data_IF_621648498759
#
_entry.id   IF_621648498759
#
_cell.length_a   1.000
_cell.length_b   1.000
_cell.length_c   1.000
_cell.angle_alpha   90.00
_cell.angle_beta   90.00
_cell.angle_gamma   90.00
#
_symmetry.space_group_name_H-M   'P 1'
#
loop_
_entity.id
_entity.type
_entity.pdbx_description
1 polymer ?
#
# COMPACT_ATOMS: atom_id res chain seq x y z
N UNK A 1 10.28 6.03 -14.59
CA UNK A 1 9.87 7.28 -15.24
C UNK A 1 10.26 8.25 -14.48
N UNK A 2 9.89 9.34 -15.08
CA UNK A 2 10.26 10.97 -14.89
C UNK A 2 9.85 10.96 -13.38
N UNK A 3 10.58 11.66 -12.58
CA UNK A 3 10.46 12.39 -11.15
C UNK A 3 10.47 11.28 -10.05
N UNK A 4 11.16 9.97 -10.28
CA UNK A 4 10.92 9.24 -9.96
C UNK A 4 12.61 9.18 -8.72
N UNK A 5 11.94 8.54 -7.30
CA UNK A 5 13.33 8.84 -6.55
C UNK A 5 13.36 7.38 -5.46
N UNK A 6 14.02 6.63 -5.28
CA UNK A 6 14.52 5.57 -4.79
C UNK A 6 15.31 5.74 -3.97
N UNK A 7 15.49 5.39 -2.57
CA UNK A 7 16.05 5.41 -1.00
C UNK A 7 17.33 3.87 -2.12
N UNK A 8 18.87 4.75 -0.89
CA UNK A 8 19.37 3.36 -0.90
C UNK A 8 19.05 1.97 -0.42
N UNK A 9 19.72 0.70 -0.82
CA UNK A 9 18.92 -0.56 -0.20
C UNK A 9 17.59 -0.84 -0.22
N UNK A 10 17.06 -0.68 -1.21
CA UNK A 10 15.83 -1.04 -1.91
C UNK A 10 16.06 -1.73 -2.85
N UNK A 11 15.31 -2.31 -2.91
CA UNK A 11 15.33 -3.56 -4.19
C UNK A 11 13.71 -3.47 -4.98
N UNK A 12 13.85 -2.92 -6.35
CA UNK A 12 12.65 -3.19 -7.26
C UNK A 12 12.58 -3.97 -8.32
N UNK A 13 12.00 -5.15 -7.52
CA UNK A 13 12.21 -6.64 -8.32
C UNK A 13 10.92 -6.68 -9.69
N UNK A 14 11.51 -7.31 -10.67
CA UNK A 14 10.42 -7.39 -11.79
C UNK A 14 9.33 -7.56 -11.88
N UNK A 15 8.63 -6.81 -12.97
CA UNK A 15 7.49 -6.69 -13.12
C UNK A 15 6.61 -5.71 -12.08
N UNK A 16 7.96 -4.70 -11.99
CA UNK A 16 7.60 -3.45 -11.22
C UNK A 16 7.14 -2.25 -12.57
N UNK A 17 6.21 -1.75 -11.74
CA UNK A 17 6.03 0.50 -12.64
C UNK A 17 5.60 0.87 -12.05
N UNK A 18 7.03 1.81 -11.78
CA UNK A 18 7.28 2.47 -11.08
C UNK A 18 6.51 4.44 -11.89
N UNK A 19 5.56 4.98 -11.55
CA UNK A 19 4.90 6.21 -12.45
C UNK A 19 5.74 7.27 -12.02
N UNK A 20 5.32 8.45 -12.42
CA UNK A 20 5.70 9.80 -12.20
C UNK A 20 5.89 10.24 -10.57
N UNK A 21 6.40 10.48 -10.49
CA UNK A 21 7.22 11.42 -9.06
C UNK A 21 6.72 10.61 -8.12
N UNK A 22 6.98 9.06 -8.10
CA UNK A 22 6.96 8.05 -6.89
C UNK A 22 8.13 8.15 -6.15
N UNK A 23 7.82 8.21 -5.11
CA UNK A 23 9.03 8.34 -3.95
C UNK A 23 9.43 6.68 -3.25
N UNK A 24 10.51 6.13 -3.17
CA UNK A 24 10.41 5.31 -2.42
C UNK A 24 11.19 4.79 -1.58
N UNK A 25 11.13 5.02 0.08
CA UNK A 25 12.16 5.17 1.41
C UNK A 25 13.15 4.01 1.09
N UNK A 26 13.84 4.12 2.21
CA UNK A 26 15.06 2.86 2.49
C UNK A 26 14.55 1.99 2.86
N UNK A 27 15.01 0.60 2.08
CA UNK A 27 14.67 -1.04 3.09
C UNK A 27 13.24 -1.17 2.56
N UNK A 28 13.16 -1.06 1.38
CA UNK A 28 11.70 -1.59 0.61
C UNK A 28 11.76 -1.99 -0.01
N UNK A 29 10.83 -3.33 -0.58
CA UNK A 29 10.67 -4.31 -1.57
C UNK A 29 9.76 -3.77 -2.35
N UNK A 30 9.62 -3.81 -3.47
CA UNK A 30 8.51 -3.72 -4.32
C UNK A 30 8.50 -5.26 -5.81
N UNK A 31 7.72 -5.83 -5.59
CA UNK A 31 8.13 -6.84 -6.66
C UNK A 31 6.51 -6.94 -7.48
N UNK A 32 6.50 -6.83 -8.88
CA UNK A 32 5.31 -6.73 -9.82
C UNK A 32 4.44 -6.03 -9.20
N UNK A 33 4.74 -5.47 -9.48
CA UNK A 33 3.40 -4.17 -8.47
C UNK A 33 3.20 -2.79 -9.50
N UNK A 34 2.52 -1.76 -9.60
CA UNK A 34 2.42 -0.79 -10.24
C UNK A 34 2.06 0.36 -9.63
N UNK A 35 3.03 1.18 -8.75
CA UNK A 35 2.70 2.25 -8.13
C UNK A 35 2.48 3.71 -8.76
N UNK A 36 0.72 4.24 -8.58
CA UNK A 36 0.71 5.22 -9.34
C UNK A 36 1.44 6.64 -9.21
N UNK A 37 1.30 7.66 -9.44
CA UNK A 37 1.61 8.71 -9.74
C UNK A 37 1.76 9.24 -8.13
N UNK A 38 2.68 10.16 -7.76
CA UNK A 38 3.26 10.84 -6.88
C UNK A 38 2.69 10.17 -5.60
N UNK A 39 2.43 8.79 -5.63
CA UNK A 39 2.54 7.83 -4.36
C UNK A 39 4.52 7.77 -3.86
N UNK A 40 3.80 7.64 -2.36
CA UNK A 40 5.04 7.69 -1.47
C UNK A 40 5.28 6.06 -0.70
N UNK A 41 6.20 5.69 -0.77
CA UNK A 41 6.01 4.18 0.01
C UNK A 41 7.05 4.32 1.28
N UNK A 42 6.78 4.33 2.54
CA UNK A 42 7.57 4.78 3.62
C UNK A 42 8.63 3.48 3.36
N UNK A 43 9.62 3.76 4.86
CA UNK A 43 10.79 2.66 5.48
C UNK A 43 10.20 1.44 5.49
N UNK A 44 10.99 0.57 5.27
CA UNK A 44 11.13 -1.32 5.77
C UNK A 44 9.39 -1.87 5.39
N UNK A 45 9.36 -1.05 4.19
CA UNK A 45 7.80 -1.60 3.36
C UNK A 45 8.13 -2.84 2.44
N UNK A 46 7.30 -4.00 2.23
CA UNK A 46 7.05 -4.72 1.47
C UNK A 46 5.96 -4.60 0.66
N UNK A 47 6.05 -4.26 -1.03
CA UNK A 47 4.90 -4.36 -1.74
C UNK A 47 5.05 -5.03 -3.12
N UNK A 48 4.07 -5.87 -3.03
CA UNK A 48 4.12 -7.32 -3.53
C UNK A 48 2.54 -7.44 -4.05
N UNK A 49 2.97 -7.84 -5.10
CA UNK A 49 2.00 -8.02 -6.34
C UNK A 49 0.68 -7.35 -6.14
N UNK A 50 0.78 -5.92 -6.25
CA UNK A 50 -0.26 -5.03 -5.72
C UNK A 50 -0.31 -3.71 -7.17
N UNK A 51 -1.38 -3.33 -6.97
CA UNK A 51 -1.64 -1.99 -7.50
C UNK A 51 -1.96 -0.85 -7.02
N UNK A 52 -1.38 0.21 -6.59
CA UNK A 52 -1.59 1.31 -5.92
C UNK A 52 -1.78 2.58 -6.71
N UNK A 53 -2.82 3.12 -6.27
CA UNK A 53 -3.20 4.15 -7.17
C UNK A 53 -2.21 5.49 -6.97
N UNK A 54 -2.48 6.73 -7.23
CA UNK A 54 -1.88 8.12 -7.32
C UNK A 54 -2.13 8.19 -5.64
N UNK A 55 -0.91 9.37 -5.83
CA UNK A 55 -0.93 9.89 -4.59
C UNK A 55 -1.31 9.33 -3.18
N UNK A 56 -1.21 8.58 -3.04
CA UNK A 56 -1.55 7.36 -1.61
C UNK A 56 0.08 7.58 -1.01
N UNK A 57 0.12 7.28 0.44
CA UNK A 57 0.82 6.83 1.25
C UNK A 57 0.74 6.01 1.64
N UNK A 58 1.74 5.19 1.98
CA UNK A 58 2.35 4.11 2.59
C UNK A 58 3.02 4.12 3.41
N UNK A 59 2.75 3.55 4.37
CA UNK A 59 3.16 4.29 6.32
C UNK A 59 4.64 3.05 5.96
N UNK A 60 5.31 3.48 6.95
CA UNK A 60 6.54 2.22 7.39
C UNK A 60 6.43 1.26 8.08
N UNK A 61 6.81 0.35 7.44
CA UNK A 61 6.36 -1.18 7.96
C UNK A 61 5.22 -1.81 7.39
N UNK A 62 5.05 -1.20 6.26
CA UNK A 62 3.82 -1.71 6.05
C UNK A 62 4.00 -3.04 4.81
N UNK A 63 3.20 -3.95 5.03
CA UNK A 63 3.30 -5.39 4.27
C UNK A 63 2.11 -5.61 3.44
N UNK A 64 2.33 -5.85 1.96
CA UNK A 64 2.01 -6.80 1.36
C UNK A 64 1.59 -8.17 1.59
N UNK A 65 0.95 -8.41 2.57
CA UNK A 65 0.94 -10.33 2.59
C UNK A 65 -0.01 -10.98 1.74
N UNK A 66 0.76 -11.30 0.42
CA UNK A 66 0.44 -11.64 -0.71
C UNK A 66 0.60 -13.19 -1.04
N UNK A 67 0.64 -13.89 -0.03
CA UNK A 67 1.48 -15.25 -0.24
C UNK A 67 0.27 -15.88 0.94
N UNK A 68 -0.40 -16.49 0.44
CA UNK A 68 -0.89 -17.55 1.83
C UNK A 68 -0.79 -18.94 2.21
N UNK A 69 0.32 -19.16 1.61
CA UNK A 69 1.16 -20.51 1.99
C UNK A 69 1.00 -21.52 0.60
N UNK A 70 -0.36 -21.41 -0.36
CA UNK A 70 -0.20 -21.84 -1.87
C UNK A 70 -0.42 -21.19 -3.05
N UNK A 71 -1.10 -20.26 -2.46
CA UNK A 71 -1.08 -19.05 -4.19
C UNK A 71 -0.98 -17.68 -3.34
N UNK A 72 -0.24 -17.21 -4.82
CA UNK A 72 -0.37 -15.35 -4.06
C UNK A 72 -1.78 -14.96 -4.66
N UNK A 73 -2.00 -13.80 -3.84
CA UNK A 73 -3.07 -12.85 -4.66
C UNK A 73 -2.62 -11.53 -4.23
N UNK A 74 -3.83 -10.62 -5.30
CA UNK A 74 -3.04 -9.14 -5.30
C UNK A 74 -3.89 -8.13 -4.27
N UNK A 75 -3.36 -7.09 -4.06
CA UNK A 75 -3.89 -6.03 -3.25
C UNK A 75 -4.05 -4.71 -4.36
N UNK A 76 -5.00 -4.54 -3.95
CA UNK A 76 -5.27 -3.30 -4.62
C UNK A 76 -5.28 -1.81 -3.70
N UNK A 77 -4.84 -1.00 -4.25
CA UNK A 77 -4.89 0.17 -3.20
C UNK A 77 -5.34 1.89 -3.83
N UNK A 78 -6.32 2.14 -3.70
CA UNK A 78 -6.85 2.79 -4.61
C UNK A 78 -5.91 4.41 -4.17
N UNK A 79 -6.34 5.62 -4.99
CA UNK A 79 -6.02 6.96 -5.21
C UNK A 79 -6.46 7.76 -3.65
N UNK A 80 -5.12 8.60 -3.65
CA UNK A 80 -4.93 9.31 -2.06
C UNK A 80 -5.96 9.13 -0.99
N UNK A 81 -5.16 7.29 -0.98
CA UNK A 81 -5.06 6.71 0.55
C UNK A 81 -4.01 7.04 1.83
N UNK A 82 -4.08 6.94 2.79
CA UNK A 82 -3.46 6.97 3.52
C UNK A 82 -3.31 5.55 4.50
N UNK A 83 -2.00 4.87 4.34
CA UNK A 83 -1.94 3.73 4.75
C UNK A 83 -0.97 3.67 6.35
N UNK A 84 -1.20 3.53 7.21
CA UNK A 84 -0.85 4.01 8.41
C UNK A 84 0.43 2.69 8.62
N UNK A 85 1.54 3.76 9.62
CA UNK A 85 2.36 2.58 9.61
C UNK A 85 1.97 1.25 10.44
N UNK A 86 2.74 -0.20 9.73
CA UNK A 86 2.63 -1.23 10.26
C UNK A 86 1.72 -1.58 9.79
N UNK A 87 1.07 -1.44 8.98
CA UNK A 87 -0.45 -1.50 8.04
C UNK A 87 0.07 -3.38 7.63
N UNK A 88 -0.85 -4.25 7.95
CA UNK A 88 -0.55 -5.68 7.31
C UNK A 88 -1.86 -5.74 6.60
N UNK A 89 -1.61 -5.88 4.92
CA UNK A 89 -2.73 -5.74 4.03
C UNK A 89 -2.95 -7.66 3.33
N UNK A 90 -3.72 -7.84 4.14
CA UNK A 90 -4.10 -9.39 3.63
C UNK A 90 -4.98 -9.71 2.34
N UNK A 91 -3.48 -10.14 1.44
CA UNK A 91 -4.52 -10.22 0.21
C UNK A 91 -5.44 -11.44 -0.10
N UNK A 92 -6.43 -11.55 -0.70
CA UNK A 92 -6.46 -10.39 -1.54
C UNK A 92 -7.54 -9.05 -0.82
N UNK A 93 -6.99 -7.97 -1.39
CA UNK A 93 -8.21 -7.15 -0.67
C UNK A 93 -8.04 -5.90 -1.64
N UNK A 94 -8.94 -5.20 -1.49
CA UNK A 94 -8.63 -3.87 -1.81
C UNK A 94 -9.25 -2.76 -0.79
N UNK A 95 -8.53 -1.46 -1.40
CA UNK A 95 -8.67 -0.14 -0.51
C UNK A 95 -9.33 0.87 -1.54
N UNK A 96 -10.36 1.16 -1.00
CA UNK A 96 -10.89 2.07 -1.90
C UNK A 96 -10.10 3.64 -1.81
N UNK A 97 -10.66 4.24 -2.85
CA UNK A 97 -10.27 5.65 -2.88
C UNK A 97 -9.89 6.76 -1.49
N UNK A 98 -9.63 7.46 -1.40
CA UNK A 98 -9.18 8.41 0.19
C UNK A 98 -9.78 7.37 1.40
N UNK A 99 -8.83 6.50 1.11
CA UNK A 99 -9.66 5.70 2.53
C UNK A 99 -8.19 5.72 3.18
N UNK A 100 -8.30 5.48 4.44
CA UNK A 100 -7.14 5.40 5.72
C UNK A 100 -6.97 4.15 6.73
N UNK A 101 -5.93 3.81 7.18
CA UNK A 101 -5.61 2.45 7.80
C UNK A 101 -4.90 3.48 9.05
N UNK A 102 -5.16 2.76 10.21
CA UNK A 102 -4.57 3.68 11.24
C UNK A 102 -3.01 2.55 11.64
N UNK A 103 -2.19 2.98 12.17
CA UNK A 103 -1.30 2.66 11.95
C UNK A 103 -1.21 0.57 13.34
N UNK A 104 -0.76 -0.28 12.21
CA UNK A 104 -0.79 -1.41 13.26
C UNK A 104 -2.19 -2.09 13.18
N UNK A 105 -2.50 -1.98 12.03
CA UNK A 105 -4.15 -2.30 11.71
C UNK A 105 -3.49 -3.46 10.69
N UNK A 106 -4.41 -4.62 11.02
CA UNK A 106 -4.37 -5.90 10.01
C UNK A 106 -5.64 -5.98 9.18
N UNK A 107 -5.86 -5.95 8.02
CA UNK A 107 -6.44 -5.49 6.91
C UNK A 107 -6.86 -6.94 6.66
N UNK A 108 -8.10 -7.49 6.73
CA UNK A 108 -8.53 -8.64 6.61
C UNK A 108 -9.78 -8.91 5.27
N UNK A 109 -10.50 -7.27 4.95
CA UNK A 109 -11.19 -7.56 4.55
C UNK A 109 -11.43 -5.87 3.46
N UNK A 110 -12.26 -5.88 1.99
CA UNK A 110 -12.06 -4.66 1.22
C UNK A 110 -12.63 -3.26 2.44
N UNK A 111 -11.87 -2.41 2.49
CA UNK A 111 -12.68 -1.38 3.16
C UNK A 111 -12.93 -0.48 1.00
N UNK A 112 -14.40 0.11 1.83
CA UNK A 112 -15.00 0.94 1.07
C UNK A 112 -14.38 2.08 0.51
N UNK A 113 -14.21 2.79 -0.20
CA UNK A 113 -13.91 4.11 -1.00
C UNK A 113 -14.41 4.80 0.70
N UNK A 114 -13.62 6.25 0.87
CA UNK A 114 -13.56 7.32 1.93
C UNK A 114 -14.27 6.48 3.36
N UNK A 115 -13.40 5.93 3.91
CA UNK A 115 -13.48 5.09 4.93
C UNK A 115 -12.36 5.11 5.81
N UNK A 116 -12.10 4.92 7.19
CA UNK A 116 -11.31 4.43 7.81
C UNK A 116 -11.39 3.03 8.57
N UNK A 117 -10.45 2.46 8.85
CA UNK A 117 -9.87 0.84 8.94
C UNK A 117 -8.94 0.90 10.10
N UNK A 118 -9.49 0.63 11.14
CA UNK A 118 -8.14 0.42 11.97
C UNK A 118 -8.45 -0.88 13.39
N UNK A 119 -7.63 -1.14 13.62
CA UNK A 119 -7.27 -2.77 14.59
C UNK A 119 -6.97 -4.02 13.94
N UNK A 120 -6.75 -4.78 15.13
CA UNK A 120 -6.55 -6.33 14.07
C UNK A 120 -7.60 -7.33 14.73
N UNK A 121 -8.44 -7.97 13.98
CA UNK A 121 -8.82 -7.36 12.78
C UNK A 121 -8.96 -5.86 12.65
N UNK A 122 -8.65 -5.22 11.44
CA UNK A 122 -9.45 -4.04 11.41
C UNK A 122 -10.67 -3.88 11.34
N UNK A 123 -11.44 -2.41 11.80
CA UNK A 123 -12.86 -2.58 11.86
C UNK A 123 -13.33 -1.38 11.24
N UNK A 124 -14.01 -1.17 10.23
CA UNK A 124 -14.20 -0.15 9.10
C UNK A 124 -15.46 0.90 9.78
N UNK A 125 -15.41 2.13 9.22
CA UNK A 125 -15.60 3.26 9.92
C UNK A 125 -15.93 4.21 8.16
N UNK A 126 -17.34 3.95 8.21
CA UNK A 126 -17.83 4.28 6.30
C UNK A 126 -17.42 5.91 6.53
N UNK A 127 -17.41 6.76 5.57
CA UNK A 127 -17.44 8.24 5.98
C UNK A 127 -16.38 8.81 6.46
N UNK A 128 -15.62 8.17 7.06
CA UNK A 128 -14.77 8.48 7.99
C UNK A 128 -12.62 8.70 7.25
N UNK A 129 -13.48 8.71 5.79
CA UNK A 129 -11.58 8.70 5.04
C UNK A 129 -11.08 9.91 5.48
N UNK A 130 -9.58 9.57 4.57
CA UNK A 130 -8.97 11.09 4.11
C UNK A 130 -9.91 12.26 3.58
N UNK A 131 -9.50 13.19 4.22
CA UNK A 131 -9.95 15.05 3.63
C UNK A 131 -9.31 15.36 2.65
#
# INVERSE_FOLDING_TARGET
SDGVSVGPFSHIREGSLLTKDVYVGNYCEIKNSRIGSGTKCGHFSYIGDADVGDNANIGAGTITCNYDGENKHRTVIGNNTFIGSNTMLVAPVQIGDNSVTGAGSVVTKNIPTNSRAIGAPARIFQGEGRS
#
